data_IF_640686808460
#
_entry.id   IF_640686808460
#
_cell.length_a   1.000
_cell.length_b   1.000
_cell.length_c   1.000
_cell.angle_alpha   90.00
_cell.angle_beta   90.00
_cell.angle_gamma   90.00
#
_symmetry.space_group_name_H-M   'P 1'
#
loop_
_entity.id
_entity.type
_entity.pdbx_description
1 polymer ?
#
# COMPACT_ATOMS: atom_id res chain seq x y z
N UNK A 1 8.84 3.02 2.47
CA UNK A 1 7.90 2.22 1.90
C UNK A 1 7.21 1.04 2.40
N UNK A 2 8.08 0.27 2.75
CA UNK A 2 8.20 -1.46 3.64
C UNK A 2 7.26 -1.13 4.43
N UNK A 3 7.24 -0.38 5.28
CA UNK A 3 6.67 -0.34 6.92
C UNK A 3 5.13 0.17 6.39
N UNK A 4 4.52 -0.01 5.12
CA UNK A 4 3.35 1.05 5.02
C UNK A 4 2.60 -0.28 4.31
N UNK A 5 3.03 -0.82 3.93
CA UNK A 5 2.09 -2.31 3.17
C UNK A 5 0.71 -2.36 3.50
N UNK A 6 1.08 -3.41 5.28
CA UNK A 6 -0.31 -3.66 5.76
C UNK A 6 -1.19 -2.33 5.90
N UNK A 7 -0.71 -1.18 6.48
CA UNK A 7 -1.49 -0.05 6.75
C UNK A 7 -2.41 0.52 5.47
N UNK A 8 -1.47 0.84 4.32
CA UNK A 8 -2.47 0.74 3.29
C UNK A 8 -3.50 -0.52 2.75
N UNK A 9 -3.28 -1.60 3.03
CA UNK A 9 -4.39 -2.81 2.44
C UNK A 9 -5.65 -2.05 3.62
N UNK A 10 -5.41 -1.91 4.64
CA UNK A 10 -6.24 -1.96 5.58
C UNK A 10 -7.01 -0.97 5.12
N UNK A 11 -6.53 0.35 4.99
CA UNK A 11 -7.32 1.41 4.24
C UNK A 11 -8.07 1.63 3.38
N UNK A 12 -7.30 0.53 2.39
CA UNK A 12 -8.15 0.13 1.07
C UNK A 12 -8.86 -0.73 1.17
N UNK A 13 -9.07 -1.40 2.36
CA UNK A 13 -9.81 -2.73 2.64
C UNK A 13 -11.27 -2.07 3.14
N UNK A 14 -11.19 -0.81 4.15
CA UNK A 14 -12.09 -0.01 4.62
C UNK A 14 -13.56 0.84 3.37
N UNK A 15 -12.22 0.91 2.42
CA UNK A 15 -13.08 1.89 0.89
C UNK A 15 -13.91 0.66 0.71
N UNK A 16 -13.00 -0.30 0.08
CA UNK A 16 -13.88 -1.62 -0.19
C UNK A 16 -15.62 -1.68 0.39
N UNK A 17 -15.39 -1.46 1.64
CA UNK A 17 -16.78 -1.89 2.56
C UNK A 17 -17.56 -0.04 2.44
N UNK A 18 -17.34 0.65 1.66
CA UNK A 18 -17.68 2.18 1.23
C UNK A 18 -17.93 3.10 2.64
N UNK A 19 -16.21 2.96 3.39
CA UNK A 19 -15.71 3.21 4.27
C UNK A 19 -14.36 3.88 4.21
N UNK A 20 -14.73 5.51 4.83
CA UNK A 20 -13.59 6.48 4.74
C UNK A 20 -12.87 6.46 2.90
N UNK A 21 -13.69 6.13 2.09
CA UNK A 21 -12.94 6.53 0.76
C UNK A 21 -12.41 7.59 0.33
N UNK A 22 -12.72 9.10 0.70
CA UNK A 22 -12.05 10.00 0.77
C UNK A 22 -10.42 9.90 1.09
N UNK A 23 -10.35 8.70 2.44
CA UNK A 23 -8.86 8.90 2.93
C UNK A 23 -7.95 7.90 1.82
N UNK A 24 -8.75 6.84 1.30
CA UNK A 24 -8.39 6.17 0.58
C UNK A 24 -8.17 6.62 -0.72
N UNK A 25 -8.85 7.42 -1.59
CA UNK A 25 -8.51 8.18 -2.44
C UNK A 25 -7.20 9.55 -2.30
N UNK A 26 -6.92 9.94 -1.12
CA UNK A 26 -5.67 10.63 -0.56
C UNK A 26 -4.59 9.60 -0.59
N UNK A 27 -4.71 8.01 0.12
CA UNK A 27 -3.51 7.17 0.23
C UNK A 27 -3.04 6.56 -1.22
N UNK A 28 -4.19 6.91 -2.03
CA UNK A 28 -3.43 5.87 -3.29
C UNK A 28 -2.40 7.14 -3.98
N UNK A 29 -2.92 8.63 -3.89
CA UNK A 29 -1.98 9.34 -4.13
C UNK A 29 -0.55 9.24 -3.71
N UNK A 30 -0.66 9.15 -2.40
CA UNK A 30 1.16 9.20 -1.73
C UNK A 30 1.29 7.47 -2.38
N UNK A 31 0.57 6.85 -1.88
CA UNK A 31 0.99 5.50 -2.96
C UNK A 31 1.36 5.11 -4.25
N UNK A 32 1.18 6.22 -4.85
CA UNK A 32 1.59 6.56 -6.24
C UNK A 32 3.22 7.30 -6.14
N UNK A 33 3.30 8.46 -5.72
CA UNK A 33 4.27 9.20 -5.10
C UNK A 33 5.62 7.80 -4.55
N UNK A 34 5.16 6.96 -3.47
CA UNK A 34 6.11 6.09 -3.10
C UNK A 34 6.37 5.40 -4.04
N UNK A 35 5.38 5.00 -4.72
CA UNK A 35 6.06 3.53 -6.44
C UNK A 35 6.86 4.61 -6.84
N UNK A 36 6.62 5.59 -7.50
CA UNK A 36 8.06 6.37 -8.20
C UNK A 36 9.38 6.60 -7.15
N UNK A 37 9.43 6.69 -6.14
CA UNK A 37 10.75 6.85 -5.46
C UNK A 37 11.07 5.42 -5.06
N UNK A 38 10.44 4.00 -4.98
CA UNK A 38 11.12 2.92 -5.21
C UNK A 38 11.46 2.63 -6.52
N UNK A 39 10.66 2.80 -7.63
CA UNK A 39 10.74 2.91 -9.22
C UNK A 39 12.30 3.12 -9.21
N UNK A 40 12.36 4.75 -9.07
CA UNK A 40 13.82 5.65 -9.28
C UNK A 40 15.38 5.18 -8.38
N UNK A 41 14.79 4.23 -7.04
CA UNK A 41 15.89 3.96 -6.31
C UNK A 41 16.06 2.40 -6.70
N UNK A 42 15.10 1.65 -7.47
CA UNK A 42 15.70 0.07 -7.62
C UNK A 42 16.45 0.49 -9.08
N UNK A 43 16.30 1.70 -10.40
CA UNK A 43 17.01 1.79 -11.13
C UNK A 43 18.25 2.39 -10.90
N UNK A 44 18.42 3.15 -10.01
CA UNK A 44 19.75 3.54 -9.35
C UNK A 44 20.55 2.25 -8.75
N UNK A 45 20.16 1.30 -8.56
CA UNK A 45 20.80 0.04 -7.52
C UNK A 45 21.20 -0.86 -8.77
N UNK A 46 19.81 -1.08 -9.75
CA UNK A 46 20.11 -1.65 -10.95
C UNK A 46 20.92 -1.33 -12.23
N UNK A 47 21.39 -0.41 -12.11
CA UNK A 47 22.39 0.32 -12.94
C UNK A 47 23.87 0.10 -12.67
N UNK A 48 23.88 0.32 -10.90
CA UNK A 48 25.03 -0.21 -10.05
C UNK A 48 25.60 -1.83 -10.35
N UNK A 49 24.46 -2.20 -10.33
CA UNK A 49 24.59 -3.90 -10.55
C UNK A 49 25.70 -4.19 -11.94
N UNK A 50 25.43 -3.40 -12.53
CA UNK A 50 25.35 -3.83 -14.20
C UNK A 50 26.63 -3.02 -14.61
N UNK A 51 26.92 -1.96 -13.71
CA UNK A 51 28.11 -1.35 -13.83
C UNK A 51 28.17 -0.20 -14.80
N UNK A 52 27.07 0.49 -14.87
CA UNK A 52 26.18 1.58 -16.04
C UNK A 52 27.19 2.63 -15.24
N UNK A 53 26.73 3.00 -13.97
CA UNK A 53 27.46 4.13 -13.41
C UNK A 53 28.88 4.22 -13.11
N UNK A 54 29.77 3.04 -13.51
CA UNK A 54 31.04 2.84 -13.41
C UNK A 54 31.10 1.48 -12.54
N UNK A 55 32.82 1.48 -12.66
CA UNK A 55 32.97 -0.06 -11.67
C UNK A 55 33.28 -0.07 -10.52
N UNK A 56 33.25 1.02 -10.09
CA UNK A 56 33.29 1.45 -8.91
C UNK A 56 31.89 0.92 -8.35
N UNK A 57 30.71 1.53 -8.47
CA UNK A 57 29.67 1.63 -8.07
C UNK A 57 29.31 0.32 -7.86
N UNK A 58 29.34 -0.95 -9.10
CA UNK A 58 29.21 -2.63 -8.76
C UNK A 58 29.69 -3.26 -8.06
N UNK A 59 30.97 -2.44 -7.67
CA UNK A 59 31.87 -2.90 -6.50
C UNK A 59 31.75 -2.79 -5.43
N UNK A 60 31.02 -1.70 -5.08
CA UNK A 60 29.86 -1.05 -3.83
C UNK A 60 28.86 -1.72 -3.43
N UNK A 61 28.24 -2.38 -4.56
CA UNK A 61 27.22 -3.00 -4.82
C UNK A 61 27.46 -4.62 -4.23
N UNK A 62 28.15 -5.00 -4.76
CA UNK A 62 28.38 -6.36 -4.76
C UNK A 62 28.83 -6.58 -3.11
N UNK A 63 29.53 -5.67 -2.46
CA UNK A 63 29.98 -5.99 -1.49
C UNK A 63 28.51 -5.61 -0.44
N UNK A 64 27.96 -4.71 -0.28
CA UNK A 64 26.97 -4.46 0.07
C UNK A 64 25.49 -5.50 0.25
N UNK A 65 25.47 -5.84 -0.95
CA UNK A 65 24.13 -6.68 -1.32
C UNK A 65 23.61 -7.42 -0.39
N UNK A 66 24.23 -8.30 0.64
CA UNK A 66 24.17 -9.41 1.32
C UNK A 66 23.46 -8.33 2.92
N UNK A 67 23.81 -7.38 3.43
CA UNK A 67 23.21 -5.88 3.47
C UNK A 67 22.24 -6.00 3.80
N UNK A 68 21.92 -5.16 2.18
CA UNK A 68 20.88 -5.02 1.83
C UNK A 68 19.49 -5.84 1.52
N UNK A 69 19.92 -7.29 1.47
CA UNK A 69 19.39 -8.65 1.65
C UNK A 69 18.44 -8.64 2.97
N UNK A 70 19.40 -8.20 4.28
CA UNK A 70 19.04 -8.57 5.70
C UNK A 70 18.42 -6.93 6.03
N UNK A 71 18.31 -5.86 5.11
CA UNK A 71 17.34 -4.87 5.61
C UNK A 71 15.84 -5.17 5.24
N UNK A 72 16.16 -6.00 3.85
CA UNK A 72 14.43 -5.87 3.49
C UNK A 72 14.05 -7.43 4.81
N UNK A 73 14.52 -8.13 4.95
CA UNK A 73 14.11 -9.32 5.95
C UNK A 73 14.05 -8.33 6.99
N UNK A 74 14.51 -7.92 7.73
CA UNK A 74 13.73 -6.89 9.03
C UNK A 74 13.06 -6.32 9.05
N UNK A 75 12.78 -5.86 7.42
CA UNK A 75 11.81 -4.53 7.28
C UNK A 75 10.42 -5.61 7.28
N UNK A 76 10.52 -6.67 6.44
CA UNK A 76 9.28 -8.26 6.63
C UNK A 76 9.03 -8.32 8.12
N UNK A 77 10.26 -8.38 8.91
CA UNK A 77 9.65 -9.20 10.19
C UNK A 77 8.96 -7.84 11.13
N UNK A 78 9.26 -6.97 10.63
CA UNK A 78 8.49 -5.82 11.49
C UNK A 78 7.32 -5.19 11.09
N UNK A 79 7.23 -5.59 9.59
CA UNK A 79 5.51 -5.58 9.20
C UNK A 79 5.02 -6.70 9.67
N UNK A 80 5.25 -7.98 9.75
CA UNK A 80 4.52 -8.93 10.37
C UNK A 80 4.22 -8.57 11.36
N UNK A 81 5.21 -7.80 12.67
CA UNK A 81 4.85 -7.53 13.77
C UNK A 81 3.62 -6.34 13.87
N UNK A 82 3.65 -5.65 13.00
CA UNK A 82 2.54 -4.63 12.60
C UNK A 82 1.67 -4.85 12.22
N UNK A 83 1.51 -5.92 11.27
CA UNK A 83 0.11 -6.82 10.87
C UNK A 83 -0.51 -7.17 12.32
N UNK A 84 0.23 -8.10 12.96
CA UNK A 84 -0.33 -8.82 14.06
C UNK A 84 -0.84 -8.19 15.44
N UNK A 85 -0.38 -6.84 15.85
CA UNK A 85 -0.71 -5.87 16.55
C UNK A 85 -2.04 -5.26 15.53
N UNK A 86 -2.19 -5.21 14.01
CA UNK A 86 -3.34 -4.41 14.31
C UNK A 86 -4.82 -5.57 14.12
N UNK A 87 -4.11 -6.81 13.91
CA UNK A 87 -4.93 -7.76 14.28
C UNK A 87 -5.38 -8.27 15.64
N UNK A 88 -5.03 -7.92 16.45
CA UNK A 88 -4.67 -8.77 18.05
C UNK A 88 -6.24 -8.93 18.64
N UNK A 89 -7.16 -8.06 18.33
CA UNK A 89 -8.04 -7.56 18.89
C UNK A 89 -9.23 -8.61 18.13
N UNK A 90 -8.94 -9.33 16.62
CA UNK A 90 -9.87 -10.37 16.05
C UNK A 90 -10.85 -9.64 15.22
N UNK A 91 -11.25 -8.40 15.42
CA UNK A 91 -12.62 -7.98 14.25
C UNK A 91 -11.74 -7.70 12.54
N UNK A 92 -11.54 -8.64 11.64
CA UNK A 92 -11.28 -8.64 10.85
C UNK A 92 -12.07 -7.50 9.67
N UNK A 93 -11.16 -6.78 9.05
CA UNK A 93 -12.02 -6.10 7.53
C UNK A 93 -12.33 -7.39 6.91
N UNK A 94 -13.54 -6.99 6.09
CA UNK A 94 -14.14 -8.21 5.31
C UNK A 94 -12.96 -8.52 4.13
N UNK A 95 -12.60 -9.89 4.11
CA UNK A 95 -11.41 -10.12 2.77
C UNK A 95 -9.69 -9.63 3.35
N UNK A 96 -9.81 -9.10 4.45
CA UNK A 96 -8.44 -9.25 5.18
C UNK A 96 -8.49 -9.71 6.49
N UNK A 97 -7.26 -10.29 6.95
CA UNK A 97 -6.95 -10.79 8.19
C UNK A 97 -5.22 -10.69 8.24
N UNK A 98 -4.51 -11.23 9.17
CA UNK A 98 -3.54 -11.50 9.80
C UNK A 98 -2.77 -12.45 8.60
N UNK A 99 -2.58 -13.23 8.44
CA UNK A 99 -2.26 -14.13 7.07
C UNK A 99 -2.53 -13.66 6.14
N UNK A 100 -3.47 -12.89 5.40
CA UNK A 100 -3.30 -12.16 4.23
C UNK A 100 -2.24 -11.09 3.93
N UNK A 101 -2.39 -10.50 5.28
CA UNK A 101 -1.69 -9.23 4.93
C UNK A 101 0.18 -9.95 5.27
N UNK A 102 -0.02 -10.82 5.86
CA UNK A 102 1.59 -11.43 6.08
C UNK A 102 2.03 -11.92 4.58
N UNK A 103 1.57 -12.92 3.76
CA UNK A 103 1.42 -13.39 2.93
C UNK A 103 1.51 -11.93 1.60
N UNK A 104 0.95 -11.27 1.96
CA UNK A 104 0.86 -9.75 0.94
C UNK A 104 2.38 -9.28 1.33
N UNK A 105 2.70 -8.80 2.62
CA UNK A 105 3.88 -8.64 2.58
C UNK A 105 5.31 -9.02 2.11
N UNK A 106 5.41 -10.23 2.52
CA UNK A 106 6.04 -11.57 1.49
C UNK A 106 5.84 -11.03 -0.09
N UNK A 107 5.23 -11.21 -0.61
CA UNK A 107 4.67 -11.04 -2.14
C UNK A 107 5.26 -9.89 -2.32
N UNK A 108 5.27 -9.23 -1.78
CA UNK A 108 5.34 -7.54 -2.09
C UNK A 108 6.80 -7.29 -1.67
N UNK A 109 7.84 -7.63 -1.04
CA UNK A 109 9.46 -8.06 -0.18
C UNK A 109 9.78 -8.82 -1.44
N UNK A 110 9.55 -9.76 -1.86
CA UNK A 110 10.00 -10.88 -2.80
C UNK A 110 9.81 -10.09 -4.28
N UNK A 111 9.11 -9.67 -4.87
CA UNK A 111 8.56 -8.74 -6.27
C UNK A 111 9.91 -7.33 -5.99
N UNK A 112 9.96 -6.93 -4.84
CA UNK A 112 11.27 -5.97 -4.87
C UNK A 112 12.70 -6.33 -4.94
N UNK A 113 12.82 -7.27 -3.67
CA UNK A 113 14.11 -7.98 -3.95
C UNK A 113 14.47 -8.50 -5.52
N UNK A 114 13.68 -9.10 -5.67
CA UNK A 114 13.70 -9.66 -7.64
C UNK A 114 14.20 -8.46 -8.13
N UNK A 115 13.37 -7.48 -8.40
CA UNK A 115 13.90 -6.50 -9.30
C UNK A 115 15.13 -5.53 -8.88
N UNK A 116 15.65 -5.89 -7.94
CA UNK A 116 17.18 -5.29 -8.15
C UNK A 116 18.13 -6.09 -7.90
N UNK A 117 18.37 -7.42 -8.14
CA UNK A 117 18.67 -8.62 -8.33
C UNK A 117 18.71 -9.17 -6.85
N UNK A 118 18.24 -9.24 -6.09
CA UNK A 118 18.40 -10.20 -4.91
C UNK A 118 17.17 -11.16 -4.98
N UNK A 119 18.20 -12.53 -4.78
CA UNK A 119 16.92 -13.73 -4.29
C UNK A 119 16.33 -13.33 -2.83
N UNK A 120 15.14 -14.17 -2.80
CA UNK A 120 13.99 -13.91 -1.33
C UNK A 120 13.19 -15.12 -1.79
N UNK A 121 13.64 -16.45 -1.12
CA UNK A 121 13.02 -17.59 -0.76
C UNK A 121 11.91 -17.48 -0.12
N UNK A 122 10.47 -17.45 -1.46
CA UNK A 122 8.70 -17.59 -0.91
C UNK A 122 7.94 -18.71 -1.45
N UNK A 123 6.73 -19.21 -0.82
CA UNK A 123 6.02 -19.50 -1.22
C UNK A 123 5.02 -18.54 -2.48
N UNK A 124 4.90 -17.77 -1.66
CA UNK A 124 3.75 -16.93 -2.49
C UNK A 124 4.22 -16.34 -3.29
N UNK A 125 3.82 -17.08 -4.52
CA UNK A 125 3.85 -16.40 -6.18
C UNK A 125 2.79 -15.38 -6.69
N UNK A 126 1.35 -15.97 -5.79
CA UNK A 126 0.54 -15.05 -6.63
C UNK A 126 0.33 -13.97 -5.49
N UNK A 127 0.07 -12.40 -6.59
CA UNK A 127 -0.49 -11.55 -5.50
C UNK A 127 -1.82 -11.78 -4.44
N UNK A 128 -1.76 -11.92 -3.39
CA UNK A 128 -3.03 -12.11 -2.65
C UNK A 128 -4.12 -11.08 -2.21
N UNK A 129 -3.30 -9.70 -2.68
CA UNK A 129 -4.66 -8.96 -2.94
C UNK A 129 -4.58 -7.92 -4.05
N UNK A 130 -5.38 -9.08 -5.32
CA UNK A 130 -4.33 -7.92 -6.93
C UNK A 130 -5.94 -6.74 -6.48
N UNK A 131 -7.01 -6.66 -6.10
CA UNK A 131 -7.80 -5.55 -6.10
C UNK A 131 -6.84 -4.25 -5.76
N UNK A 132 -6.16 -4.35 -5.02
CA UNK A 132 -5.23 -3.09 -4.82
C UNK A 132 -4.46 -2.50 -5.44
N UNK A 133 -3.93 -3.28 -6.52
CA UNK A 133 -3.62 -2.83 -7.52
C UNK A 133 -4.47 -2.43 -8.84
N UNK A 134 -5.56 -3.07 -8.74
CA UNK A 134 -6.72 -2.83 -9.95
C UNK A 134 -6.91 -1.77 -9.69
N UNK A 135 -7.94 -1.86 -8.37
CA UNK A 135 -8.58 -0.08 -8.06
C UNK A 135 -8.00 0.73 -7.53
N UNK A 136 -6.55 0.79 -7.12
CA UNK A 136 -6.18 2.00 -6.36
C UNK A 136 -4.46 2.68 -6.95
N UNK A 137 -4.01 1.47 -7.65
CA UNK A 137 -2.38 1.56 -7.80
C UNK A 137 -2.54 1.89 -9.47
N UNK A 138 -2.95 1.09 -10.60
CA UNK A 138 -3.94 1.48 -11.55
C UNK A 138 -4.42 2.68 -12.16
N UNK A 139 -4.95 3.27 -11.38
CA UNK A 139 -5.92 4.58 -11.86
C UNK A 139 -4.99 5.82 -12.46
N UNK A 140 -5.49 5.47 -13.93
CA UNK A 140 -4.83 6.56 -15.16
C UNK A 140 -5.43 7.83 -14.85
N UNK A 141 -6.01 8.11 -14.31
CA UNK A 141 -6.69 9.50 -14.28
C UNK A 141 -6.66 9.87 -12.80
N UNK A 142 -5.41 10.66 -12.77
CA UNK A 142 -5.63 11.40 -11.37
C UNK A 142 -4.57 12.89 -12.16
N UNK A 143 -5.20 13.59 -13.06
CA UNK A 143 -4.67 14.91 -13.55
C UNK A 143 -5.74 15.74 -12.52
N UNK A 144 -6.99 15.60 -11.70
CA UNK A 144 -7.50 16.26 -10.92
C UNK A 144 -6.72 16.43 -9.51
N UNK A 145 -6.44 17.81 -9.34
CA UNK A 145 -6.23 17.65 -7.57
C UNK A 145 -7.33 16.68 -6.80
N UNK A 146 -7.12 17.02 -5.79
CA UNK A 146 -7.91 16.20 -4.81
C UNK A 146 -9.43 16.79 -4.29
N UNK A 147 -9.07 18.14 -4.43
CA UNK A 147 -10.10 19.17 -4.58
C UNK A 147 -11.35 19.34 -5.72
N UNK A 148 -11.07 18.57 -6.45
CA UNK A 148 -11.59 18.82 -7.60
C UNK A 148 -12.56 17.39 -8.23
N UNK A 149 -12.17 16.47 -7.41
CA UNK A 149 -12.61 15.30 -7.41
C UNK A 149 -13.95 15.22 -6.80
N UNK A 150 -14.64 15.04 -7.73
CA UNK A 150 -16.38 15.03 -7.39
C UNK A 150 -16.50 13.81 -6.09
N UNK A 151 -16.06 14.42 -4.92
CA UNK A 151 -16.55 13.68 -3.70
C UNK A 151 -18.02 12.41 -3.87
N UNK A 152 -17.91 11.36 -4.49
CA UNK A 152 -18.98 10.51 -5.12
C UNK A 152 -19.76 9.87 -4.10
N UNK A 153 -18.90 10.27 -3.15
CA UNK A 153 -19.50 9.83 -1.21
C UNK A 153 -20.56 10.85 -0.51
N UNK A 154 -20.29 11.97 -1.41
CA UNK A 154 -21.47 13.10 -0.74
C UNK A 154 -22.50 12.49 -0.67
N UNK A 155 -23.08 11.18 -0.25
CA UNK A 155 -24.43 11.13 0.23
C UNK A 155 -25.59 12.60 0.84
N UNK A 156 -25.84 13.01 -0.38
CA UNK A 156 -26.66 14.21 -0.87
C UNK A 156 -27.86 13.77 0.23
N UNK A 157 -28.31 12.98 0.84
CA UNK A 157 -29.53 12.76 1.25
C UNK A 157 -29.58 12.83 3.29
N UNK A 158 -28.23 12.92 3.52
CA UNK A 158 -28.50 13.54 5.16
C UNK A 158 -29.26 14.51 5.16
N UNK A 159 -28.52 15.29 4.20
CA UNK A 159 -28.87 17.09 4.47
C UNK A 159 -30.61 17.78 4.38
N UNK A 160 -30.69 16.56 2.89
CA UNK A 160 -32.35 16.86 2.52
C UNK A 160 -33.21 15.95 3.61
N UNK A 161 -33.13 15.69 4.70
CA UNK A 161 -33.93 15.20 5.60
C UNK A 161 -33.53 15.90 7.11
N UNK A 162 -33.02 16.31 6.87
CA UNK A 162 -33.18 17.52 8.29
C UNK A 162 -33.66 18.78 7.83
N UNK A 163 -34.22 18.99 6.62
CA UNK A 163 -34.91 20.36 6.39
C UNK A 163 -36.25 20.15 6.71
N UNK A 164 -36.60 18.82 7.07
CA UNK A 164 -38.13 18.55 7.71
C UNK A 164 -37.98 18.70 8.96
N UNK A 165 -37.46 19.93 9.66
CA UNK A 165 -37.93 20.33 11.71
C UNK A 165 -39.62 20.00 12.02
N UNK A 166 -40.13 19.91 11.28
CA UNK A 166 -41.50 19.11 11.58
C UNK A 166 -41.71 18.10 12.38
N UNK A 167 -40.60 17.19 12.09
CA UNK A 167 -40.15 15.61 12.54
C UNK A 167 -39.62 15.90 13.68
N UNK A 168 -38.91 16.80 13.82
CA UNK A 168 -38.10 17.46 15.33
C UNK A 168 -39.04 17.44 16.47
N UNK A 169 -40.58 18.41 16.13
CA UNK A 169 -41.59 18.69 16.98
C UNK A 169 -42.21 17.98 17.66
N UNK A 170 -42.18 17.00 16.87
CA UNK A 170 -43.13 15.42 17.05
C UNK A 170 -42.50 14.62 18.25
N UNK A 171 -41.04 14.80 18.93
CA UNK A 171 -40.75 14.22 19.65
C UNK A 171 -39.77 14.61 20.97
N UNK A 172 -40.70 16.12 21.39
CA UNK A 172 -41.01 16.48 22.35
C UNK A 172 -41.86 17.05 22.27
#
# INVERSE_FOLDING_TARGET
LFRSYASFACNFGFANMGLFESVAKFLSLISKDEALHVAITQRIIKNWSKGKDGKEWKEIWYDNKNKVRDMYIDGLHEETKWTKYLFQYGTPIVGLNAKVLDDYNEYMSAKRMKNIGLKFDTKITKDPLPWIQLKYANQKSVANAPQETKVVAYLKDPINKLDDLSKLKSLF
#
